data_IF_661898282596
#
_entry.id   IF_661898282596
#
_cell.length_a   1.000
_cell.length_b   1.000
_cell.length_c   1.000
_cell.angle_alpha   90.00
_cell.angle_beta   90.00
_cell.angle_gamma   90.00
#
_symmetry.space_group_name_H-M   'P 1'
#
loop_
_entity.id
_entity.type
_entity.pdbx_description
1 polymer ?
#
# COMPACT_ATOMS: atom_id res chain seq x y z
N UNK A 1 -3.25 67.73 -31.06
CA UNK A 1 -2.62 67.75 -30.01
C UNK A 1 -4.00 67.08 -29.25
N UNK A 2 -4.28 65.44 -29.81
CA UNK A 2 -5.41 64.91 -29.29
C UNK A 2 -5.47 63.48 -29.25
N UNK A 3 -4.23 62.83 -30.02
CA UNK A 3 -4.53 61.14 -30.39
C UNK A 3 -3.27 60.42 -29.45
N UNK A 4 -2.50 60.81 -28.52
CA UNK A 4 -1.14 60.40 -28.15
C UNK A 4 -1.78 59.68 -26.64
N UNK A 5 -2.73 59.89 -26.02
CA UNK A 5 -3.32 59.22 -25.09
C UNK A 5 -3.94 58.12 -25.13
N UNK A 6 -4.39 57.43 -26.08
CA UNK A 6 -5.10 56.09 -26.19
C UNK A 6 -4.34 54.44 -26.57
N UNK A 7 -2.98 54.93 -26.24
CA UNK A 7 -1.89 53.87 -26.86
C UNK A 7 -1.28 53.30 -25.79
N UNK A 8 -1.73 53.83 -24.29
CA UNK A 8 -1.21 53.21 -22.71
C UNK A 8 -1.84 52.85 -22.33
N UNK A 9 -2.98 51.92 -22.55
CA UNK A 9 -4.28 51.58 -21.90
C UNK A 9 -4.09 49.88 -22.27
N UNK A 10 -3.72 49.40 -23.47
CA UNK A 10 -3.86 48.38 -23.71
C UNK A 10 -2.65 47.30 -23.09
N UNK A 11 -1.22 47.64 -22.47
CA UNK A 11 -0.23 47.08 -22.22
C UNK A 11 -0.43 46.21 -20.61
N UNK A 12 -1.71 45.86 -19.90
CA UNK A 12 -1.87 45.64 -18.57
C UNK A 12 -2.52 44.78 -18.31
N UNK A 13 -2.69 43.87 -19.47
CA UNK A 13 -3.87 42.63 -19.53
C UNK A 13 -2.62 41.22 -19.58
N UNK A 14 -1.34 41.54 -19.88
CA UNK A 14 -0.38 39.80 -19.89
C UNK A 14 0.23 39.72 -18.46
N UNK A 15 -0.64 39.36 -17.74
CA UNK A 15 0.58 38.69 -16.36
C UNK A 15 -0.32 38.57 -15.39
N UNK A 16 -1.33 36.97 -15.63
CA UNK A 16 -0.96 36.14 -14.75
C UNK A 16 -1.60 34.52 -15.73
N UNK A 17 -0.71 33.66 -16.39
CA UNK A 17 -0.49 32.70 -16.88
C UNK A 17 0.41 31.36 -15.85
N UNK A 18 0.17 32.05 -14.87
CA UNK A 18 0.36 30.60 -13.68
C UNK A 18 0.81 29.57 -14.59
N UNK A 19 1.90 28.51 -15.67
CA UNK A 19 1.97 27.73 -15.91
C UNK A 19 1.30 26.65 -14.34
N UNK A 20 0.65 25.89 -14.71
CA UNK A 20 0.11 24.67 -13.98
C UNK A 20 1.12 24.18 -13.56
N UNK A 21 1.77 23.33 -12.58
CA UNK A 21 2.91 22.14 -12.18
C UNK A 21 2.25 21.27 -13.37
N UNK A 22 2.83 20.64 -14.68
CA UNK A 22 2.78 19.82 -14.71
C UNK A 22 2.93 18.41 -13.98
N UNK A 23 2.66 18.22 -13.34
CA UNK A 23 2.43 16.45 -12.68
C UNK A 23 3.14 15.27 -13.71
N UNK A 24 4.12 15.62 -14.24
CA UNK A 24 4.74 14.37 -14.58
C UNK A 24 4.05 13.24 -14.26
N UNK A 25 2.92 12.58 -14.29
CA UNK A 25 2.67 11.01 -14.40
C UNK A 25 3.81 10.17 -14.66
N UNK A 26 4.82 10.26 -14.36
CA UNK A 26 5.47 8.78 -14.26
C UNK A 26 4.93 7.69 -14.64
N UNK A 27 4.80 7.32 -15.89
CA UNK A 27 4.11 5.86 -15.86
C UNK A 27 5.33 5.30 -16.02
N UNK A 28 4.84 5.07 -14.11
CA UNK A 28 5.59 3.82 -14.12
C UNK A 28 5.14 2.57 -15.00
N UNK A 29 6.08 1.43 -15.28
CA UNK A 29 5.20 0.10 -15.65
C UNK A 29 4.16 -0.26 -14.96
N UNK A 30 3.35 -0.35 -15.67
CA UNK A 30 2.25 -1.11 -14.62
C UNK A 30 2.20 -1.68 -13.73
N UNK A 31 2.50 -1.29 -12.21
CA UNK A 31 2.13 -1.42 -11.23
C UNK A 31 0.61 -2.59 -10.74
N UNK A 32 1.01 -3.58 -10.59
CA UNK A 32 -0.48 -4.61 -10.18
C UNK A 32 -0.56 -3.63 -9.17
N UNK A 33 -2.42 -3.09 -8.71
CA UNK A 33 -2.75 -2.56 -7.76
C UNK A 33 -3.85 -3.21 -7.26
N UNK A 34 -3.86 -3.50 -5.90
CA UNK A 34 -4.47 -4.21 -5.18
C UNK A 34 -5.56 -3.25 -4.19
N UNK A 35 -6.96 -3.37 -3.93
CA UNK A 35 -7.81 -2.40 -3.08
C UNK A 35 -8.70 -3.60 -2.33
N UNK A 36 -8.65 -2.85 -0.63
CA UNK A 36 -9.82 -3.78 -0.04
C UNK A 36 -9.78 -3.93 0.90
N UNK A 37 -9.42 -4.31 2.34
CA UNK A 37 -9.47 -5.42 3.67
C UNK A 37 -8.71 -5.94 3.73
N UNK A 38 -7.45 -5.57 4.92
CA UNK A 38 -6.90 -6.77 5.07
C UNK A 38 -6.81 -6.83 6.50
N UNK A 39 -6.61 -8.09 7.23
CA UNK A 39 -6.49 -8.00 8.84
C UNK A 39 -5.92 -9.30 9.21
N UNK A 40 -5.13 -9.51 10.24
CA UNK A 40 -3.95 -10.26 10.59
C UNK A 40 -4.53 -10.38 11.84
N UNK A 41 -4.73 -11.58 12.08
CA UNK A 41 -5.33 -12.43 13.53
C UNK A 41 -4.21 -13.29 14.02
N UNK A 42 -3.32 -13.02 15.50
CA UNK A 42 -2.31 -13.94 15.79
C UNK A 42 -2.74 -14.30 17.24
N UNK A 43 -2.98 -15.87 17.20
CA UNK A 43 -3.46 -16.37 18.54
C UNK A 43 -2.17 -16.28 19.44
N UNK A 44 -1.80 -15.25 20.13
CA UNK A 44 -0.85 -15.10 20.85
C UNK A 44 -1.86 -15.33 22.52
N UNK A 45 -0.79 -15.02 23.29
CA UNK A 45 -1.40 -15.25 25.06
C UNK A 45 -0.66 -13.43 25.30
N UNK A 46 -1.67 -12.50 25.36
CA UNK A 46 -2.82 -12.41 25.06
C UNK A 46 -3.28 -12.24 23.25
N UNK A 47 -4.02 -12.79 22.55
CA UNK A 47 -3.93 -12.11 20.91
C UNK A 47 -4.76 -10.94 20.81
N UNK A 48 -3.34 -10.66 19.39
CA UNK A 48 -3.38 -9.74 18.83
C UNK A 48 -4.25 -9.62 17.19
N UNK A 49 -4.82 -8.69 16.80
CA UNK A 49 -5.90 -8.51 15.89
C UNK A 49 -5.27 -7.35 15.08
N UNK A 50 -5.22 -7.46 14.20
CA UNK A 50 -5.00 -5.62 13.28
C UNK A 50 -6.32 -6.39 11.96
N UNK A 51 -6.90 -5.12 11.83
CA UNK A 51 -7.82 -4.94 10.34
C UNK A 51 -7.74 -3.59 9.76
N UNK A 52 -7.25 -3.30 8.67
CA UNK A 52 -7.17 -2.49 8.09
C UNK A 52 -7.82 -2.18 6.48
N UNK A 53 -7.96 -1.30 5.51
CA UNK A 53 -8.17 -1.02 5.05
C UNK A 53 -7.19 -0.77 4.00
N UNK A 54 -6.71 -1.55 2.63
CA UNK A 54 -5.16 -0.91 2.24
C UNK A 54 -5.41 -0.69 0.59
N UNK A 55 -4.35 0.06 0.55
CA UNK A 55 -4.02 -0.22 -1.45
C UNK A 55 -2.95 -0.70 -1.09
N UNK A 56 -2.44 -1.43 -2.16
CA UNK A 56 -1.33 -1.83 -2.37
C UNK A 56 -0.90 -2.03 -4.01
N UNK A 57 0.54 -1.16 -3.84
CA UNK A 57 0.59 -0.77 -5.09
C UNK A 57 2.46 -1.68 -5.65
N UNK A 58 2.87 -2.09 -6.25
CA UNK A 58 3.75 -2.65 -6.87
C UNK A 58 4.33 -4.02 -6.94
N UNK A 59 5.48 -4.56 -6.49
CA UNK A 59 5.77 -6.48 -6.56
C UNK A 59 6.28 -6.48 -5.14
N UNK A 60 6.89 -7.58 -4.97
CA UNK A 60 7.06 -8.27 -4.03
C UNK A 60 9.01 -7.50 -3.88
N UNK A 61 9.79 -7.09 -4.57
CA UNK A 61 10.92 -6.11 -4.80
C UNK A 61 10.64 -4.70 -4.70
N UNK A 62 9.80 -4.20 -5.22
CA UNK A 62 9.65 -2.62 -4.24
C UNK A 62 8.03 -2.91 -5.02
N UNK A 63 7.47 -1.49 -3.24
CA UNK A 63 5.97 -1.50 -3.83
C UNK A 63 5.72 -0.57 -2.51
N UNK A 64 4.46 0.23 -2.64
CA UNK A 64 3.90 0.56 -1.29
C UNK A 64 2.57 0.11 -0.92
N UNK A 65 2.58 0.22 0.24
CA UNK A 65 1.16 -0.35 0.74
C UNK A 65 0.80 0.70 1.95
N UNK A 66 -0.55 1.51 1.58
CA UNK A 66 -1.26 2.37 2.31
C UNK A 66 -2.15 1.35 3.14
N UNK A 67 -2.33 1.91 4.50
CA UNK A 67 -3.24 1.57 5.59
C UNK A 67 -3.90 2.32 5.82
N UNK A 68 -5.78 2.22 5.85
CA UNK A 68 -6.63 3.30 6.15
C UNK A 68 -7.61 2.63 7.00
N UNK A 69 -7.59 3.64 8.33
CA UNK A 69 -8.90 3.87 9.08
C UNK A 69 -10.09 3.31 8.59
N UNK A 70 -11.26 2.88 9.31
CA UNK A 70 -12.50 2.57 8.86
C UNK A 70 -13.36 3.98 8.37
N UNK A 71 -12.50 5.24 8.39
CA UNK A 71 -13.15 6.57 8.05
C UNK A 71 -11.97 7.02 7.17
N UNK A 72 -11.47 6.51 6.45
CA UNK A 72 -10.53 6.61 5.09
C UNK A 72 -9.29 7.39 6.11
N UNK A 73 -8.94 7.29 6.82
CA UNK A 73 -7.81 7.93 7.32
C UNK A 73 -6.21 7.19 7.55
N UNK A 74 -4.98 7.42 6.68
CA UNK A 74 -4.43 7.04 6.32
C UNK A 74 -3.40 6.64 7.89
N UNK A 75 -3.54 5.56 8.33
CA UNK A 75 -2.79 5.14 9.50
C UNK A 75 -1.35 4.78 9.41
N UNK A 76 -1.04 4.20 8.29
CA UNK A 76 0.53 4.32 8.17
C UNK A 76 0.80 3.92 6.13
N UNK A 77 2.03 4.09 6.13
CA UNK A 77 2.43 3.71 4.67
C UNK A 77 4.00 2.96 5.35
N UNK A 78 3.69 2.04 4.28
CA UNK A 78 5.06 0.44 4.18
C UNK A 78 5.69 1.35 2.81
N UNK A 79 6.39 1.23 2.95
CA UNK A 79 7.44 1.57 1.54
C UNK A 79 8.38 0.34 1.38
N UNK A 80 8.79 -0.12 0.28
CA UNK A 80 10.09 -1.12 0.05
C UNK A 80 10.60 -1.01 -1.25
N UNK A 81 11.67 -1.48 -0.93
CA UNK A 81 12.73 -1.41 -2.57
C UNK A 81 14.03 -2.10 -1.86
N UNK A 82 14.74 -2.82 -3.19
CA UNK A 82 16.14 -4.06 -2.79
C UNK A 82 16.98 -3.27 -1.62
N UNK A 83 16.98 -2.09 -1.33
CA UNK A 83 17.67 -1.23 -0.62
C UNK A 83 17.03 -0.86 1.07
N UNK A 84 15.85 -0.77 1.10
CA UNK A 84 15.31 0.25 2.10
C UNK A 84 13.99 -0.31 2.34
N UNK A 85 13.49 -0.95 3.63
CA UNK A 85 12.27 -0.75 3.97
C UNK A 85 11.56 0.14 5.48
N UNK A 86 10.69 0.90 5.09
CA UNK A 86 10.27 1.96 5.40
C UNK A 86 9.04 1.50 6.21
N UNK A 87 8.26 2.56 7.39
CA UNK A 87 7.28 2.62 8.08
C UNK A 87 6.82 3.89 8.17
N UNK A 88 6.12 4.65 7.44
CA UNK A 88 5.63 6.16 7.73
C UNK A 88 3.97 5.75 8.94
N UNK A 89 3.93 6.70 9.66
CA UNK A 89 2.86 7.40 10.43
C UNK A 89 3.13 8.48 10.96
N UNK A 90 1.77 9.07 10.67
CA UNK A 90 1.93 10.72 10.71
C UNK A 90 3.50 11.53 10.41
N UNK A 91 4.03 11.87 11.51
CA UNK A 91 5.51 12.45 11.44
C UNK A 91 6.42 11.36 11.69
N UNK A 92 6.04 10.01 11.73
CA UNK A 92 7.18 9.38 12.15
C UNK A 92 7.82 8.59 11.24
N UNK A 93 9.23 8.16 10.85
CA UNK A 93 9.98 7.66 9.87
C UNK A 93 10.54 6.31 10.95
N UNK A 94 10.56 5.18 10.56
CA UNK A 94 10.77 4.25 11.01
C UNK A 94 11.79 2.99 9.59
N UNK A 95 12.95 2.77 9.92
CA UNK A 95 13.68 2.28 8.75
C UNK A 95 13.46 0.07 9.23
N UNK A 96 13.73 -0.65 8.31
CA UNK A 96 13.54 -2.13 9.09
C UNK A 96 14.49 -3.12 8.21
N UNK A 97 15.30 -3.57 8.23
CA UNK A 97 15.95 -4.24 7.68
C UNK A 97 15.41 -5.33 6.50
N UNK A 98 13.86 -5.85 7.00
CA UNK A 98 13.36 -6.81 5.51
C UNK A 98 12.14 -6.11 6.06
N UNK A 99 10.84 -6.53 5.32
CA UNK A 99 9.60 -6.78 5.11
C UNK A 99 9.00 -7.41 6.32
N UNK A 100 9.83 -8.37 6.64
CA UNK A 100 9.20 -9.88 7.83
C UNK A 100 9.52 -9.21 9.08
N UNK A 101 10.86 -7.94 9.34
CA UNK A 101 10.58 -7.77 10.67
C UNK A 101 9.82 -6.77 10.74
N UNK A 102 9.59 -6.08 9.61
CA UNK A 102 8.35 -4.84 9.73
C UNK A 102 7.17 -5.16 10.80
N UNK A 103 6.87 -6.72 9.63
CA UNK A 103 5.51 -7.21 9.94
C UNK A 103 5.22 -7.61 11.17
N UNK A 104 6.65 -8.27 11.39
CA UNK A 104 6.90 -9.06 13.21
C UNK A 104 6.88 -8.37 13.98
N UNK A 105 7.10 -7.00 13.67
CA UNK A 105 7.07 -6.01 14.92
C UNK A 105 5.79 -5.47 15.30
N UNK A 106 4.88 -5.12 14.05
CA UNK A 106 3.57 -4.38 14.05
C UNK A 106 2.48 -5.51 14.25
N UNK A 107 3.24 -6.57 13.81
CA UNK A 107 1.28 -7.69 13.51
C UNK A 107 1.76 -8.76 14.69
N UNK A 108 2.59 -8.86 15.30
CA UNK A 108 3.54 -9.77 15.88
C UNK A 108 3.67 -11.15 14.87
N UNK A 109 3.48 -11.21 13.94
CA UNK A 109 4.06 -12.25 12.94
C UNK A 109 4.92 -11.69 11.44
N UNK A 110 5.96 -12.51 10.72
CA UNK A 110 6.41 -12.37 9.87
C UNK A 110 5.88 -12.67 9.04
N UNK A 111 5.14 -11.76 7.92
CA UNK A 111 4.25 -11.61 6.80
C UNK A 111 5.14 -12.56 5.47
N UNK A 112 4.34 -13.55 4.64
CA UNK A 112 5.19 -13.77 3.59
C UNK A 112 5.19 -13.15 2.27
N UNK A 113 5.80 -11.67 1.93
CA UNK A 113 5.63 -10.63 0.99
C UNK A 113 5.34 -11.89 0.01
N UNK A 114 6.56 -12.59 -0.64
CA UNK A 114 6.85 -12.66 -1.80
C UNK A 114 5.53 -13.68 -2.44
N UNK A 115 5.43 -14.39 -1.39
CA UNK A 115 4.02 -15.16 -1.33
C UNK A 115 2.64 -14.97 -1.26
N UNK A 116 2.62 -13.57 -0.88
CA UNK A 116 0.97 -12.69 -0.61
C UNK A 116 0.72 -12.08 -1.88
N UNK A 117 1.95 -11.51 -3.02
CA UNK A 117 2.06 -11.21 -4.33
C UNK A 117 1.53 -12.19 -5.15
N UNK A 118 2.25 -13.45 -5.44
CA UNK A 118 1.89 -14.57 -5.60
C UNK A 118 0.34 -14.76 -5.44
N UNK A 119 -0.15 -15.14 -5.03
CA UNK A 119 -1.79 -15.33 -4.26
C UNK A 119 -2.81 -14.74 -4.81
N UNK A 120 -2.50 -13.13 -4.59
CA UNK A 120 -3.41 -12.36 -4.71
C UNK A 120 -3.48 -12.34 -6.26
N UNK A 121 -2.47 -13.23 -7.14
CA UNK A 121 -2.24 -13.02 -9.12
C UNK A 121 -3.45 -14.47 -8.94
N UNK A 122 -3.47 -15.45 -7.70
CA UNK A 122 -4.30 -16.46 -7.78
C UNK A 122 -3.19 -17.29 -7.76
N UNK A 123 -1.88 -17.61 -7.90
CA UNK A 123 -0.77 -18.39 -8.01
C UNK A 123 -0.62 -18.71 -6.49
N UNK A 124 -1.06 -20.70 -6.05
CA UNK A 124 -0.92 -21.34 -4.99
C UNK A 124 0.83 -21.59 -4.56
N UNK A 125 2.05 -20.15 -4.48
CA UNK A 125 2.92 -20.36 -4.12
C UNK A 125 3.05 -21.02 -2.96
N UNK A 126 4.07 -21.87 -2.32
CA UNK A 126 4.06 -22.68 -1.18
C UNK A 126 5.10 -21.42 -0.79
N UNK A 127 4.55 -21.32 0.50
CA UNK A 127 5.74 -20.63 1.28
C UNK A 127 6.05 -20.98 2.95
N UNK A 128 7.01 -21.40 3.66
CA UNK A 128 7.26 -22.16 4.81
C UNK A 128 6.61 -21.82 5.54
N UNK A 129 5.44 -22.93 6.49
CA UNK A 129 4.53 -23.00 7.15
C UNK A 129 3.46 -22.14 7.03
N UNK A 130 3.01 -21.77 6.29
CA UNK A 130 2.11 -20.99 5.19
C UNK A 130 1.15 -21.82 4.40
N UNK A 131 -0.29 -22.17 4.82
CA UNK A 131 -1.23 -22.62 3.83
C UNK A 131 -2.08 -21.25 3.59
N UNK A 132 -2.38 -21.29 1.94
CA UNK A 132 -2.82 -20.25 1.40
C UNK A 132 -4.02 -20.88 0.82
N UNK A 133 -5.88 -20.35 0.79
CA UNK A 133 -6.86 -20.90 0.80
C UNK A 133 -7.17 -19.77 -0.38
N UNK A 134 -6.92 -19.46 -1.70
CA UNK A 134 -7.43 -19.52 -2.85
C UNK A 134 -8.67 -19.67 -3.92
N UNK A 135 -9.48 -20.42 -3.11
CA UNK A 135 -10.94 -20.97 -3.78
C UNK A 135 -11.52 -20.30 -3.87
N UNK A 136 -11.77 -18.85 -2.93
CA UNK A 136 -12.92 -17.51 -3.53
C UNK A 136 -12.18 -16.43 -3.71
N UNK A 137 -11.02 -16.65 -4.13
CA UNK A 137 -9.98 -15.37 -4.93
C UNK A 137 -10.75 -14.72 -6.08
N UNK A 138 -11.89 -15.50 -7.04
CA UNK A 138 -12.54 -15.07 -7.86
C UNK A 138 -13.78 -13.58 -7.65
N UNK A 139 -14.35 -13.91 -6.29
CA UNK A 139 -15.21 -13.17 -5.21
C UNK A 139 -14.48 -12.10 -4.38
N UNK A 140 -13.30 -12.20 -4.64
CA UNK A 140 -12.01 -10.96 -4.45
C UNK A 140 -11.52 -11.20 -2.57
N UNK A 141 -11.91 -13.00 -2.00
CA UNK A 141 -11.53 -13.15 -0.95
C UNK A 141 -10.47 -14.54 -1.09
N UNK A 142 -9.45 -13.96 -0.20
CA UNK A 142 -8.13 -14.94 0.29
C UNK A 142 -7.73 -15.36 1.58
N UNK A 143 -7.43 -16.61 1.97
CA UNK A 143 -7.81 -16.64 3.94
C UNK A 143 -6.18 -17.11 3.30
N UNK A 144 -5.00 -17.16 4.42
CA UNK A 144 -3.93 -17.86 4.27
C UNK A 144 -3.84 -18.16 6.06
N UNK A 145 -2.96 -19.34 6.23
CA UNK A 145 -2.91 -19.52 7.61
C UNK A 145 -1.16 -19.70 7.66
N UNK A 146 -0.80 -19.06 8.56
CA UNK A 146 0.65 -19.59 9.42
C UNK A 146 0.44 -20.53 10.60
N UNK A 147 0.88 -22.31 10.32
CA UNK A 147 0.44 -23.26 10.78
C UNK A 147 1.83 -23.31 12.08
N UNK A 148 2.75 -22.90 11.48
CA UNK A 148 4.54 -23.33 11.99
C UNK A 148 5.19 -21.95 11.45
N UNK A 149 5.99 -21.29 12.73
CA UNK A 149 5.86 -22.20 14.00
C UNK A 149 4.75 -21.19 14.80
N UNK A 150 4.47 -21.74 15.85
CA UNK A 150 3.56 -20.91 17.06
C UNK A 150 4.08 -19.69 16.97
N UNK A 151 2.96 -18.55 17.25
CA UNK A 151 1.59 -18.61 17.00
C UNK A 151 0.73 -18.99 15.91
N UNK A 152 -0.73 -19.65 15.80
CA UNK A 152 -1.31 -19.67 14.69
C UNK A 152 -1.75 -18.25 13.97
N UNK A 153 -1.32 -18.11 12.81
CA UNK A 153 -1.49 -16.68 12.28
C UNK A 153 -2.78 -16.73 11.38
N UNK A 154 -3.83 -16.07 11.05
CA UNK A 154 -4.69 -16.01 10.28
C UNK A 154 -4.49 -14.61 9.58
N UNK A 155 -3.82 -14.56 8.09
CA UNK A 155 -4.21 -13.37 7.04
C UNK A 155 -5.39 -13.67 6.78
N UNK A 156 -6.44 -12.82 6.31
CA UNK A 156 -7.56 -12.58 5.41
C UNK A 156 -7.41 -11.23 4.73
N UNK A 157 -7.65 -11.16 3.40
CA UNK A 157 -7.98 -10.45 2.47
C UNK A 157 -8.84 -10.20 1.96
N UNK A 158 -9.68 -9.74 1.75
CA UNK A 158 -10.85 -9.25 1.24
C UNK A 158 -10.57 -8.08 0.31
N UNK A 159 -10.44 -8.05 -1.29
CA UNK A 159 -10.51 -7.41 -2.20
C UNK A 159 -11.89 -6.32 -2.55
N UNK A 160 -11.44 -5.42 -3.17
CA UNK A 160 -12.86 -4.44 -3.36
C UNK A 160 -12.94 -5.31 -4.67
N UNK A 161 -14.08 -5.25 -5.42
CA UNK A 161 -14.22 -5.86 -7.07
C UNK A 161 -14.36 -4.85 -7.73
N UNK A 162 -13.87 -4.75 -8.93
CA UNK A 162 -13.75 -3.74 -9.84
C UNK A 162 -15.05 -3.49 -10.03
#
# INVERSE_FOLDING_TARGET
MRVWASIWLVVLLAACATPAPIRSVSQAPSTKQWQGRISVTVQSDPPRNMSAGFSLDGDARQGELNLFSPLGTTLATLQWNPTSTQWLQGSQQRRYDSMAHLTEETTGAALPLDAMFEWLQGRATPSPGWQADLSALNQGSLIAKRITPEPLVVLRIKLDTP
#
